data_IF_888865457653
#
_entry.id   IF_888865457653
#
_cell.length_a   1.000
_cell.length_b   1.000
_cell.length_c   1.000
_cell.angle_alpha   90.00
_cell.angle_beta   90.00
_cell.angle_gamma   90.00
#
_symmetry.space_group_name_H-M   'P 1'
#
loop_
_entity.id
_entity.type
_entity.pdbx_description
1 polymer ?
#
# COMPACT_ATOMS: atom_id res chain seq x y z
N UNK A 1 17.98 -26.57 19.78
CA UNK A 1 17.16 -27.93 19.10
C UNK A 1 17.03 -29.56 18.90
N UNK A 2 16.42 -30.06 19.65
CA UNK A 2 16.69 -31.45 20.29
C UNK A 2 16.07 -31.78 18.36
N UNK A 3 17.76 -32.52 17.86
CA UNK A 3 17.63 -33.15 16.60
C UNK A 3 16.94 -34.21 17.27
N UNK A 4 15.54 -35.07 17.25
CA UNK A 4 15.27 -36.34 16.98
C UNK A 4 16.00 -37.10 16.26
N UNK A 5 16.54 -38.19 16.07
CA UNK A 5 17.05 -38.61 15.18
C UNK A 5 15.82 -40.20 14.66
N UNK A 6 14.82 -39.74 13.63
CA UNK A 6 14.64 -40.88 12.68
C UNK A 6 15.02 -42.18 12.63
N UNK A 7 16.17 -42.44 12.52
CA UNK A 7 16.72 -43.69 12.35
C UNK A 7 16.41 -44.72 13.99
N UNK A 8 15.74 -43.81 14.68
CA UNK A 8 15.37 -44.77 16.22
C UNK A 8 14.10 -44.70 16.22
N UNK A 9 13.25 -44.60 15.53
CA UNK A 9 11.52 -44.87 15.68
C UNK A 9 11.30 -46.00 14.52
N UNK A 10 10.12 -46.96 15.62
CA UNK A 10 9.50 -47.49 14.57
C UNK A 10 9.02 -47.34 13.04
N UNK A 11 9.48 -48.27 12.30
CA UNK A 11 9.16 -47.79 11.28
C UNK A 11 7.55 -47.88 10.49
N UNK A 12 7.47 -45.95 10.25
CA UNK A 12 6.15 -45.40 10.55
C UNK A 12 4.93 -46.45 9.36
N UNK A 13 3.83 -46.79 9.36
CA UNK A 13 3.23 -47.15 8.64
C UNK A 13 2.90 -46.47 7.31
N UNK A 14 3.11 -46.76 6.02
CA UNK A 14 3.17 -45.63 4.82
C UNK A 14 2.01 -45.10 4.58
N UNK A 15 0.77 -45.12 5.51
CA UNK A 15 -0.30 -44.28 5.63
C UNK A 15 0.02 -43.13 6.50
N UNK A 16 0.82 -43.53 7.99
CA UNK A 16 1.08 -42.40 8.87
C UNK A 16 2.17 -41.87 8.14
N UNK A 17 2.69 -42.11 7.54
CA UNK A 17 3.61 -41.65 6.45
C UNK A 17 3.38 -40.09 5.58
N UNK A 18 2.09 -40.91 4.64
CA UNK A 18 1.18 -40.10 3.93
C UNK A 18 0.47 -38.87 4.98
N UNK A 19 0.05 -39.17 5.92
CA UNK A 19 -0.38 -38.31 6.45
C UNK A 19 -0.01 -37.28 7.09
N UNK A 20 1.06 -37.94 7.72
CA UNK A 20 2.29 -36.43 7.98
C UNK A 20 2.99 -35.68 7.35
N UNK A 21 2.92 -36.65 6.03
CA UNK A 21 3.50 -35.12 4.83
C UNK A 21 2.48 -34.75 4.53
N UNK A 22 1.59 -34.99 4.59
CA UNK A 22 -0.31 -34.19 3.84
C UNK A 22 -0.27 -32.83 4.84
N UNK A 23 0.26 -33.09 6.30
CA UNK A 23 0.18 -32.18 7.32
C UNK A 23 1.15 -30.86 7.01
N UNK A 24 2.69 -31.09 6.81
CA UNK A 24 3.61 -30.83 6.36
C UNK A 24 3.03 -29.86 5.30
N UNK A 25 2.85 -30.82 4.27
CA UNK A 25 2.36 -29.71 2.87
C UNK A 25 1.51 -28.92 3.20
N UNK A 26 0.52 -28.67 3.85
CA UNK A 26 -0.46 -27.75 4.02
C UNK A 26 0.08 -26.58 5.09
N UNK A 27 0.91 -26.93 5.80
CA UNK A 27 1.60 -25.55 6.81
C UNK A 27 2.95 -25.08 5.60
N UNK A 28 3.16 -25.84 5.18
CA UNK A 28 4.06 -25.25 3.63
C UNK A 28 3.39 -24.50 2.71
N UNK A 29 1.95 -25.01 2.28
CA UNK A 29 0.86 -24.18 0.92
C UNK A 29 0.74 -23.02 2.13
N UNK A 30 0.24 -23.03 3.34
CA UNK A 30 -0.20 -21.39 4.02
C UNK A 30 0.99 -20.97 4.12
N UNK A 31 2.36 -21.21 4.80
CA UNK A 31 3.29 -20.09 4.34
C UNK A 31 3.72 -19.75 3.50
N UNK A 32 3.48 -20.29 1.96
CA UNK A 32 3.74 -19.93 0.87
C UNK A 32 2.60 -18.85 0.32
N UNK A 33 1.57 -19.19 0.67
CA UNK A 33 0.40 -17.84 0.41
C UNK A 33 0.56 -17.05 1.14
N UNK A 34 1.08 -16.65 2.66
CA UNK A 34 1.54 -15.94 3.42
C UNK A 34 2.77 -15.08 2.90
N UNK A 35 4.10 -15.61 2.27
CA UNK A 35 4.97 -14.99 1.51
C UNK A 35 4.04 -14.36 0.25
N UNK A 36 3.49 -14.58 -0.52
CA UNK A 36 2.87 -14.11 -1.12
C UNK A 36 2.12 -12.63 -0.80
N UNK A 37 1.45 -13.21 -0.12
CA UNK A 37 0.43 -11.59 0.62
C UNK A 37 1.52 -10.72 1.14
N UNK A 38 2.31 -11.38 1.43
CA UNK A 38 3.22 -10.24 1.90
C UNK A 38 4.24 -9.60 1.11
N UNK A 39 4.32 -10.18 -0.26
CA UNK A 39 5.32 -9.71 -1.11
C UNK A 39 4.08 -8.88 -1.82
N UNK A 40 3.09 -8.60 -1.95
CA UNK A 40 2.24 -7.49 -2.25
C UNK A 40 1.87 -6.49 -1.54
N UNK A 41 1.83 -6.57 -0.08
CA UNK A 41 1.45 -6.39 1.09
C UNK A 41 2.56 -5.21 1.21
N UNK A 42 3.48 -5.56 0.85
CA UNK A 42 5.00 -4.77 1.19
C UNK A 42 4.71 -2.94 0.25
N UNK A 43 5.01 -3.61 -1.13
CA UNK A 43 4.79 -2.28 -2.19
C UNK A 43 3.64 -1.47 -2.16
N UNK A 44 2.64 -1.60 -1.65
CA UNK A 44 1.46 -1.73 -1.74
C UNK A 44 1.33 -0.38 -0.20
N UNK A 45 1.90 -1.48 1.01
CA UNK A 45 2.13 -0.26 2.41
C UNK A 45 2.94 1.30 2.31
N UNK A 46 4.27 0.65 1.14
CA UNK A 46 5.21 1.84 0.85
C UNK A 46 4.69 2.63 -0.25
N UNK A 47 3.65 2.74 -0.79
CA UNK A 47 3.08 3.22 -1.96
C UNK A 47 2.17 3.85 -1.25
N UNK A 48 1.60 3.58 -0.28
CA UNK A 48 0.44 3.99 -0.06
C UNK A 48 1.14 5.41 1.09
N UNK A 49 2.31 4.91 1.94
CA UNK A 49 3.24 5.77 2.60
C UNK A 49 3.31 6.73 1.96
N UNK A 50 3.83 7.02 0.74
CA UNK A 50 4.75 7.91 -0.09
C UNK A 50 3.76 8.72 -0.37
N UNK A 51 2.33 8.45 -0.49
CA UNK A 51 1.14 9.01 -1.19
C UNK A 51 0.81 9.91 0.10
N UNK A 52 0.53 8.94 0.94
CA UNK A 52 0.30 10.20 2.65
C UNK A 52 1.12 11.11 2.94
N UNK A 53 2.79 11.11 2.47
CA UNK A 53 3.77 12.08 2.77
C UNK A 53 3.17 13.15 1.87
N UNK A 54 3.48 13.20 0.62
CA UNK A 54 2.89 13.80 -0.56
C UNK A 54 1.48 14.31 0.17
N UNK A 55 0.27 14.07 0.50
CA UNK A 55 -0.51 14.48 0.66
C UNK A 55 -0.37 15.57 1.79
N UNK A 56 0.37 15.28 2.86
CA UNK A 56 1.13 16.34 3.76
C UNK A 56 1.35 17.24 3.47
N UNK A 57 2.56 16.92 2.90
CA UNK A 57 3.31 18.28 2.08
C UNK A 57 2.54 19.54 1.22
N UNK A 58 1.42 18.30 0.62
CA UNK A 58 0.65 19.29 -0.83
C UNK A 58 -0.69 20.16 0.02
N UNK A 59 -0.96 19.66 1.82
CA UNK A 59 -1.85 20.55 2.28
C UNK A 59 -1.72 21.41 2.94
N UNK A 60 -0.13 20.85 3.29
CA UNK A 60 0.96 22.37 4.65
C UNK A 60 0.79 23.61 3.68
N UNK A 61 1.18 23.47 2.27
CA UNK A 61 1.48 24.54 1.02
C UNK A 61 0.04 24.98 1.03
N UNK A 62 -0.66 24.46 0.72
CA UNK A 62 -2.27 25.17 0.43
C UNK A 62 -2.78 25.81 1.96
N UNK A 63 -2.17 25.28 2.69
CA UNK A 63 -2.86 26.45 4.32
C UNK A 63 -2.20 27.33 4.49
N UNK A 64 -0.87 27.00 4.41
CA UNK A 64 0.07 28.27 3.70
C UNK A 64 -0.11 29.61 2.97
N UNK A 65 -0.67 28.79 1.81
CA UNK A 65 -0.82 29.67 0.51
C UNK A 65 -1.45 30.64 0.86
N UNK A 66 -2.92 29.55 1.05
CA UNK A 66 -4.33 30.23 1.53
C UNK A 66 -4.17 31.15 2.52
N UNK A 67 -3.94 31.35 3.98
CA UNK A 67 -3.46 31.84 5.16
C UNK A 67 -3.10 33.08 4.53
N UNK A 68 -1.83 33.46 3.51
CA UNK A 68 -1.36 34.36 3.53
C UNK A 68 -2.03 35.10 2.67
N UNK A 69 -3.05 34.56 1.40
CA UNK A 69 -3.47 35.25 0.74
C UNK A 69 -4.86 35.55 1.79
N UNK A 70 -5.85 35.63 2.60
CA UNK A 70 -6.76 35.39 3.18
C UNK A 70 -5.99 37.12 4.23
N UNK A 71 -4.78 36.54 5.00
CA UNK A 71 -4.63 38.04 5.51
C UNK A 71 -4.21 38.99 4.30
N UNK A 72 -3.95 38.89 3.36
CA UNK A 72 -3.90 39.66 1.99
C UNK A 72 -5.31 40.31 1.73
N UNK A 73 -6.28 39.71 1.80
CA UNK A 73 -7.36 39.90 1.80
C UNK A 73 -8.13 41.11 2.84
N UNK A 74 -7.83 40.73 4.27
CA UNK A 74 -8.32 41.44 5.12
C UNK A 74 -7.42 42.73 5.17
N UNK A 75 -6.01 43.00 5.07
CA UNK A 75 -5.20 43.88 5.12
C UNK A 75 -5.33 44.90 3.85
N UNK A 76 -5.37 44.73 2.89
CA UNK A 76 -5.59 45.05 1.87
C UNK A 76 -7.12 45.93 1.39
N UNK A 77 -7.46 46.39 2.35
CA UNK A 77 -8.76 47.31 1.80
C UNK A 77 -8.74 48.44 1.23
N UNK A 78 -8.20 47.95 0.00
CA UNK A 78 -8.67 48.48 -1.52
C UNK A 78 -7.06 48.49 -2.53
N UNK A 79 -6.36 47.34 -2.36
CA UNK A 79 -5.44 47.00 -3.43
C UNK A 79 -5.54 45.63 -3.89
N UNK A 80 -5.47 45.81 -4.82
CA UNK A 80 -5.58 44.33 -6.35
C UNK A 80 -4.82 43.28 -5.39
N UNK A 81 -5.42 42.26 -5.49
CA UNK A 81 -5.07 41.45 -4.96
C UNK A 81 -4.47 41.28 -6.35
N UNK A 82 -2.57 40.32 -6.07
CA UNK A 82 -1.91 40.07 -7.09
C UNK A 82 -2.29 38.66 -7.79
N UNK A 83 -2.58 38.97 -8.41
CA UNK A 83 -3.06 37.73 -9.58
C UNK A 83 -1.83 36.71 -9.48
N UNK A 84 -0.80 37.07 -8.97
CA UNK A 84 0.06 35.81 -9.07
C UNK A 84 -0.28 34.69 -7.77
N UNK A 85 -0.65 35.65 -6.40
CA UNK A 85 -1.22 34.78 -5.20
C UNK A 85 -2.32 34.23 -5.51
N UNK A 86 -3.19 34.59 -6.30
CA UNK A 86 -4.44 33.65 -6.87
C UNK A 86 -4.01 32.47 -7.24
N UNK A 87 -3.44 32.86 -8.52
CA UNK A 87 -2.78 31.72 -9.38
C UNK A 87 -2.39 30.33 -8.38
N UNK A 88 -0.98 30.92 -7.87
CA UNK A 88 -0.44 30.15 -6.44
C UNK A 88 -1.26 29.26 -6.02
N UNK A 89 -2.57 29.95 -5.39
CA UNK A 89 -3.34 29.01 -4.24
C UNK A 89 -4.20 27.96 -5.34
N UNK A 90 -4.45 28.23 -6.45
CA UNK A 90 -5.04 27.04 -7.52
C UNK A 90 -4.36 26.39 -7.63
N UNK A 91 -3.07 26.79 -7.79
CA UNK A 91 -2.17 25.79 -8.21
C UNK A 91 -1.87 24.17 -6.74
N UNK A 92 -1.81 24.96 -5.92
CA UNK A 92 -1.45 24.27 -4.69
C UNK A 92 -3.06 23.35 -4.31
N UNK A 93 -3.79 23.58 -4.58
CA UNK A 93 -5.11 23.12 -4.21
C UNK A 93 -5.31 21.85 -5.44
N UNK A 94 -4.93 21.91 -6.77
CA UNK A 94 -5.03 20.93 -7.61
C UNK A 94 -3.94 20.23 -7.33
N UNK A 95 -2.83 20.42 -6.73
CA UNK A 95 -1.39 19.34 -6.18
C UNK A 95 -2.13 18.79 -5.24
N UNK A 96 -3.10 19.34 -4.19
CA UNK A 96 -3.87 18.46 -3.60
C UNK A 96 -4.82 17.63 -3.58
N UNK A 97 -5.43 18.14 -4.60
CA UNK A 97 -6.78 17.26 -4.96
C UNK A 97 -5.98 16.16 -5.48
N UNK A 98 -4.86 16.13 -6.54
CA UNK A 98 -4.32 15.14 -7.23
C UNK A 98 -3.60 14.32 -5.89
N UNK A 99 -2.75 14.78 -5.12
CA UNK A 99 -2.34 13.93 -3.90
C UNK A 99 -3.39 13.01 -3.02
N UNK A 100 -4.60 13.38 -3.19
CA UNK A 100 -5.85 12.79 -2.62
C UNK A 100 -6.23 11.79 -3.23
N UNK A 101 -6.61 11.62 -4.81
CA UNK A 101 -6.72 11.02 -5.71
C UNK A 101 -5.56 9.56 -5.64
N UNK A 102 -4.53 9.80 -5.97
CA UNK A 102 -3.41 9.47 -5.44
C UNK A 102 -3.22 8.42 -4.20
N UNK A 103 -3.45 8.96 -3.45
CA UNK A 103 -3.58 8.15 -1.69
C UNK A 103 -4.60 7.20 -2.21
N UNK A 104 -6.10 7.46 -2.40
CA UNK A 104 -7.54 6.63 -2.48
C UNK A 104 -6.71 5.80 -3.12
N UNK A 105 -6.15 5.61 -4.70
CA UNK A 105 -6.09 4.69 -5.38
C UNK A 105 -5.12 3.59 -4.86
N UNK A 106 -4.28 4.41 -3.97
CA UNK A 106 -2.94 3.19 -3.35
C UNK A 106 -3.77 2.66 -2.08
N UNK A 107 -4.90 3.08 -1.86
CA UNK A 107 -6.12 2.33 -0.37
C UNK A 107 -6.20 0.99 -1.51
N UNK A 108 -7.03 1.44 -2.64
CA UNK A 108 -7.97 0.28 -3.12
C UNK A 108 -6.98 -0.55 -4.15
N UNK A 109 -5.09 -0.37 -4.20
CA UNK A 109 -4.79 -1.39 -4.58
C UNK A 109 -4.55 -2.48 -3.49
N UNK A 110 -5.28 -2.19 -2.25
CA UNK A 110 -4.33 -3.35 -0.70
C UNK A 110 -5.62 -4.32 -1.42
N UNK A 111 -6.79 -4.50 -1.65
CA UNK A 111 -8.21 -5.08 -1.65
C UNK A 111 -8.32 -6.82 -2.29
N UNK A 112 -7.66 -6.91 -3.28
CA UNK A 112 -7.47 -7.50 -4.30
C UNK A 112 -6.25 -9.14 -4.99
N UNK A 113 -6.22 -10.17 -4.80
CA UNK A 113 -5.82 -11.05 -5.53
C UNK A 113 -5.77 -12.63 -5.43
N UNK A 114 -5.90 -13.32 -6.74
CA UNK A 114 -5.92 -15.03 -6.58
C UNK A 114 -4.81 -15.34 -7.41
N UNK A 115 -4.76 -17.35 -7.30
CA UNK A 115 -3.46 -18.12 -7.82
C UNK A 115 -3.70 -18.76 -9.02
N UNK A 116 -2.41 -19.28 -9.40
CA UNK A 116 -2.51 -20.63 -10.59
C UNK A 116 -1.18 -20.94 -10.93
N UNK A 117 -1.43 -22.25 -11.33
CA UNK A 117 -1.21 -23.57 -10.75
C UNK A 117 0.19 -24.36 -12.02
N UNK A 118 0.35 -23.56 -13.26
CA UNK A 118 1.31 -24.72 -13.68
C UNK A 118 2.57 -24.96 -14.14
N UNK A 119 3.30 -24.33 -13.32
CA UNK A 119 4.76 -24.60 -13.12
C UNK A 119 5.52 -25.54 -12.19
N UNK A 120 4.50 -26.50 -11.88
CA UNK A 120 4.94 -27.19 -10.83
C UNK A 120 6.13 -28.59 -11.32
N UNK A 121 6.10 -29.45 -12.58
CA UNK A 121 6.63 -30.79 -12.12
C UNK A 121 8.15 -30.99 -13.06
N UNK A 122 9.33 -30.54 -12.44
CA UNK A 122 10.48 -30.83 -13.19
C UNK A 122 11.61 -31.15 -12.33
N UNK A 123 11.57 -31.02 -10.69
CA UNK A 123 13.00 -30.92 -10.62
C UNK A 123 13.95 -31.96 -9.88
N UNK A 124 14.98 -32.77 -9.31
CA UNK A 124 15.60 -33.04 -9.10
C UNK A 124 16.31 -32.72 -7.41
N UNK A 125 16.01 -33.63 -6.57
CA UNK A 125 15.71 -33.20 -5.34
C UNK A 125 17.45 -33.59 -4.29
N UNK A 126 18.30 -34.67 -4.73
CA UNK A 126 19.52 -34.97 -4.38
C UNK A 126 20.82 -33.67 -4.06
N UNK A 127 20.67 -33.01 -5.14
CA UNK A 127 21.55 -31.97 -5.50
C UNK A 127 21.17 -30.69 -4.38
N UNK A 128 19.94 -30.60 -3.96
CA UNK A 128 19.37 -29.37 -3.26
C UNK A 128 19.79 -29.37 -1.98
N UNK A 129 19.76 -30.32 -1.49
CA UNK A 129 20.04 -30.65 0.22
C UNK A 129 21.01 -30.80 0.48
N UNK A 130 22.33 -31.21 -0.91
CA UNK A 130 23.48 -30.83 -0.52
C UNK A 130 24.24 -29.51 -0.49
N UNK A 131 23.80 -29.07 -1.06
CA UNK A 131 24.28 -27.26 -1.97
C UNK A 131 23.56 -26.08 -1.31
N UNK A 132 22.63 -26.62 0.24
CA UNK A 132 21.85 -25.27 0.86
C UNK A 132 21.43 -24.38 -0.50
N UNK A 133 20.77 -25.20 -1.38
CA UNK A 133 20.70 -23.92 -2.62
C UNK A 133 19.17 -23.68 -2.41
N UNK A 134 19.68 -22.24 -2.39
CA UNK A 134 18.01 -21.44 -1.68
C UNK A 134 17.23 -21.52 -3.30
N UNK A 135 17.67 -21.26 -3.76
CA UNK A 135 17.34 -20.38 -4.83
C UNK A 135 16.72 -22.42 -5.70
N UNK A 136 17.58 -23.45 -5.34
CA UNK A 136 16.42 -24.34 -5.91
C UNK A 136 15.35 -24.98 -4.76
N UNK A 137 15.67 -24.32 -3.86
CA UNK A 137 14.52 -24.90 -2.65
C UNK A 137 13.43 -23.51 -2.64
N UNK A 138 13.49 -22.74 -3.71
CA UNK A 138 12.25 -21.79 -3.89
C UNK A 138 11.85 -22.39 -5.35
N UNK A 139 12.18 -22.57 -6.00
CA UNK A 139 11.82 -23.50 -7.19
C UNK A 139 10.88 -24.60 -7.08
N UNK A 140 11.22 -26.00 -5.83
CA UNK A 140 10.72 -27.18 -5.40
C UNK A 140 9.85 -26.62 -4.43
N UNK A 141 9.26 -25.42 -4.21
CA UNK A 141 8.18 -24.94 -2.94
C UNK A 141 6.76 -24.96 -3.75
N UNK A 142 6.46 -24.35 -4.65
CA UNK A 142 5.07 -25.30 -5.22
C UNK A 142 4.58 -26.14 -5.66
N UNK A 143 6.12 -27.07 -5.76
CA UNK A 143 5.72 -29.12 -5.53
C UNK A 143 6.02 -29.51 -4.27
N UNK A 144 6.15 -29.04 -3.19
CA UNK A 144 5.98 -29.53 -1.63
C UNK A 144 4.52 -28.72 -1.32
N UNK A 145 4.16 -27.30 -1.78
CA UNK A 145 3.45 -27.08 -0.98
C UNK A 145 1.77 -27.59 -2.03
N UNK A 146 2.24 -27.93 -3.14
CA UNK A 146 0.45 -28.32 -4.26
C UNK A 146 0.63 -29.71 -4.83
N UNK A 147 1.66 -30.48 -4.15
CA UNK A 147 1.85 -31.48 -4.78
C UNK A 147 0.94 -33.08 -4.17
N UNK A 148 0.15 -33.65 -5.62
CA UNK A 148 -0.58 -34.44 -4.81
C UNK A 148 -0.08 -35.67 -5.08
N UNK A 149 0.80 -36.05 -3.60
CA UNK A 149 1.18 -37.45 -3.31
C UNK A 149 0.05 -38.93 -3.72
N UNK A 150 -1.29 -38.66 -3.52
CA UNK A 150 -2.44 -39.84 -3.60
C UNK A 150 -2.42 -39.86 -5.34
N UNK A 151 -2.19 -39.01 -6.38
CA UNK A 151 -2.57 -39.36 -7.57
C UNK A 151 -1.51 -40.28 -8.11
N UNK A 152 -0.81 -40.49 -7.10
CA UNK A 152 1.05 -41.21 -7.95
C UNK A 152 0.69 -42.58 -7.02
N UNK A 153 0.44 -43.53 -7.17
CA UNK A 153 0.47 -45.43 -6.67
C UNK A 153 1.20 -45.24 -5.96
N UNK A 154 0.20 -45.34 -4.35
CA UNK A 154 0.64 -45.51 -2.99
C UNK A 154 1.41 -46.91 -3.12
N UNK A 155 1.65 -47.68 -3.74
CA UNK A 155 2.03 -49.11 -3.38
C UNK A 155 3.19 -49.03 -4.27
N UNK A 156 4.03 -48.06 -5.01
CA UNK A 156 4.85 -47.78 -5.09
C UNK A 156 5.63 -47.08 -5.13
N UNK A 157 5.37 -46.05 -3.58
CA UNK A 157 6.32 -45.48 -2.81
C UNK A 157 7.19 -45.94 -1.70
N UNK A 158 8.35 -46.46 -1.61
CA UNK A 158 8.69 -47.04 -0.85
C UNK A 158 8.94 -45.94 0.34
N UNK A 159 9.43 -46.83 1.62
CA UNK A 159 9.74 -46.03 2.43
C UNK A 159 10.79 -44.81 2.58
N UNK A 160 12.21 -45.06 1.60
CA UNK A 160 12.81 -43.91 1.78
C UNK A 160 12.44 -42.52 0.79
N UNK A 161 11.57 -43.01 -0.28
CA UNK A 161 10.49 -41.87 -0.55
C UNK A 161 9.94 -40.71 -0.15
N UNK A 162 8.80 -41.24 1.14
CA UNK A 162 8.07 -40.89 2.20
C UNK A 162 9.12 -40.34 2.87
N UNK A 163 10.00 -40.80 3.66
CA UNK A 163 11.25 -39.73 3.73
C UNK A 163 11.89 -38.51 3.56
N UNK A 164 12.36 -38.86 2.09
CA UNK A 164 12.65 -37.37 1.18
C UNK A 164 11.57 -36.88 1.63
N UNK A 165 10.57 -36.77 1.01
CA UNK A 165 9.05 -36.14 1.10
C UNK A 165 9.29 -35.81 2.54
N UNK A 166 9.34 -36.05 3.59
CA UNK A 166 9.00 -35.46 4.39
C UNK A 166 9.98 -34.32 5.32
N UNK A 167 11.78 -34.62 4.93
CA UNK A 167 12.80 -33.88 5.19
C UNK A 167 12.40 -32.58 4.22
N UNK A 168 11.98 -32.64 2.73
CA UNK A 168 11.94 -31.73 2.16
C UNK A 168 10.65 -30.70 2.31
N UNK A 169 9.64 -31.42 2.78
CA UNK A 169 8.45 -30.38 3.54
C UNK A 169 8.74 -30.11 4.44
N UNK A 170 9.70 -30.39 5.75
CA UNK A 170 10.20 -29.60 6.73
C UNK A 170 11.28 -28.53 6.36
N UNK A 171 12.26 -28.84 5.55
CA UNK A 171 13.25 -27.94 4.79
C UNK A 171 12.21 -26.80 4.14
N UNK A 172 11.17 -26.99 3.53
CA UNK A 172 10.75 -25.58 2.93
C UNK A 172 9.66 -24.97 4.04
N UNK A 173 9.21 -25.98 5.41
CA UNK A 173 8.61 -25.49 6.30
C UNK A 173 9.34 -24.28 6.87
N UNK A 174 10.65 -25.32 7.20
CA UNK A 174 11.88 -24.34 8.39
C UNK A 174 12.03 -22.67 7.46
N UNK A 175 12.73 -22.64 5.75
CA UNK A 175 12.60 -21.78 5.08
C UNK A 175 11.63 -20.84 4.69
N UNK A 176 10.16 -21.23 5.04
CA UNK A 176 9.11 -19.93 4.60
C UNK A 176 8.72 -19.54 5.85
N UNK A 177 8.46 -20.18 6.88
CA UNK A 177 8.67 -19.79 8.36
C UNK A 177 9.58 -18.85 8.58
N UNK A 178 11.32 -19.08 8.51
CA UNK A 178 11.88 -17.73 8.55
C UNK A 178 11.40 -16.34 7.78
N UNK A 179 11.25 -16.66 6.61
CA UNK A 179 10.55 -15.48 5.64
C UNK A 179 9.69 -15.01 6.44
N UNK A 180 8.82 -15.82 6.40
CA UNK A 180 7.12 -14.83 6.97
C UNK A 180 7.71 -14.80 8.45
N UNK A 181 8.22 -14.61 9.86
CA UNK A 181 8.56 -13.97 10.67
C UNK A 181 9.08 -12.90 10.35
N UNK A 182 10.31 -12.85 9.62
CA UNK A 182 10.48 -11.28 8.87
C UNK A 182 10.14 -10.47 8.21
N UNK A 183 9.22 -11.21 7.33
CA UNK A 183 8.68 -10.28 6.64
C UNK A 183 6.85 -9.73 6.92
N UNK A 184 6.75 -10.55 8.18
CA UNK A 184 5.19 -10.08 9.14
C UNK A 184 6.20 -8.85 9.89
N UNK A 185 7.41 -9.50 10.26
CA UNK A 185 7.90 -7.84 11.15
C UNK A 185 8.02 -6.83 10.55
N UNK A 186 8.30 -6.41 9.09
CA UNK A 186 8.95 -5.57 8.05
C UNK A 186 7.25 -5.12 8.21
N UNK A 187 6.41 -5.76 7.60
CA UNK A 187 5.34 -5.14 7.38
C UNK A 187 4.50 -4.57 8.50
N UNK A 188 4.04 -5.12 9.81
CA UNK A 188 3.91 -4.80 10.90
C UNK A 188 4.62 -3.27 11.29
N UNK A 189 5.71 -2.83 10.78
CA UNK A 189 6.66 -1.80 10.88
C UNK A 189 5.83 -0.71 9.94
N UNK A 190 5.91 -1.34 8.79
CA UNK A 190 5.23 -0.42 7.62
C UNK A 190 3.86 0.09 7.91
N UNK A 191 3.01 -0.95 8.38
CA UNK A 191 1.45 -0.42 8.97
C UNK A 191 1.66 0.70 9.73
N UNK A 192 2.62 0.47 10.97
CA UNK A 192 2.61 1.48 12.44
C UNK A 192 3.31 2.40 11.41
N UNK A 193 4.32 2.54 10.71
CA UNK A 193 4.37 3.98 10.22
C UNK A 193 3.26 4.74 9.55
N UNK A 194 2.79 3.85 8.21
CA UNK A 194 1.89 4.17 7.28
C UNK A 194 0.77 5.15 8.99
N UNK A 195 0.24 4.51 9.81
CA UNK A 195 -0.79 4.87 10.87
C UNK A 195 0.05 6.15 11.35
N UNK A 196 0.99 6.25 11.89
CA UNK A 196 1.46 7.35 12.55
C UNK A 196 1.92 7.91 11.14
N UNK A 197 2.22 8.35 9.79
CA UNK A 197 2.18 9.18 8.58
C UNK A 197 0.67 9.70 8.48
N UNK A 198 -0.54 8.95 8.48
CA UNK A 198 -1.92 9.02 8.27
C UNK A 198 -2.47 10.03 9.51
N UNK A 199 -1.77 9.75 10.59
CA UNK A 199 -2.51 10.48 11.70
C UNK A 199 -2.31 11.88 11.44
N UNK A 200 -2.19 12.69 11.32
CA UNK A 200 -2.25 13.97 10.89
C UNK A 200 -3.28 14.34 9.57
N UNK A 201 -3.89 13.35 9.15
CA UNK A 201 -4.54 14.03 7.98
C UNK A 201 -5.84 14.50 8.02
N UNK A 202 -6.82 13.65 9.29
CA UNK A 202 -8.00 13.55 9.29
C UNK A 202 -7.78 15.50 10.03
N UNK A 203 -7.36 16.11 10.67
CA UNK A 203 -6.81 17.18 11.12
C UNK A 203 -6.58 18.17 10.10
N UNK A 204 -5.50 17.81 9.32
CA UNK A 204 -5.57 18.58 7.85
C UNK A 204 -6.39 18.77 7.01
N UNK A 205 -7.31 17.88 7.05
CA UNK A 205 -8.21 17.89 5.71
C UNK A 205 -9.01 18.83 6.14
N UNK A 206 -9.98 19.27 7.77
CA UNK A 206 -10.31 19.84 8.70
C UNK A 206 -10.14 21.54 7.93
N UNK A 207 -8.59 21.49 8.42
CA UNK A 207 -7.85 22.81 8.16
C UNK A 207 -8.09 23.07 6.94
N UNK A 208 -8.11 22.28 5.98
CA UNK A 208 -7.84 23.21 4.12
C UNK A 208 -9.33 23.19 4.27
N UNK A 209 -10.53 22.58 4.77
CA UNK A 209 -11.82 22.73 4.68
C UNK A 209 -12.28 24.26 5.18
N UNK A 210 -11.81 24.60 6.40
CA UNK A 210 -12.31 25.69 7.24
C UNK A 210 -11.05 26.87 6.31
N UNK A 211 -9.90 27.08 6.01
CA UNK A 211 -9.68 27.71 4.76
C UNK A 211 -10.13 28.14 3.45
N UNK A 212 -10.55 26.62 2.93
CA UNK A 212 -11.37 27.20 1.87
C UNK A 212 -12.67 28.04 2.16
N UNK A 213 -13.51 27.38 3.30
CA UNK A 213 -14.70 28.34 3.53
C UNK A 213 -14.30 29.90 3.59
N UNK A 214 -13.07 30.29 4.40
CA UNK A 214 -12.77 31.43 4.74
C UNK A 214 -12.49 32.31 3.93
N UNK A 215 -11.65 31.65 2.70
CA UNK A 215 -11.05 32.47 1.57
C UNK A 215 -12.68 32.24 0.69
N UNK A 216 -13.85 31.48 0.30
CA UNK A 216 -14.63 32.00 -0.14
C UNK A 216 -15.49 33.09 0.55
N UNK A 217 -15.70 32.99 1.27
CA UNK A 217 -16.30 34.11 1.89
C UNK A 217 -15.68 35.78 1.91
N UNK A 218 -14.44 35.30 1.84
CA UNK A 218 -13.24 36.86 2.01
C UNK A 218 -13.67 37.48 0.59
N UNK A 219 -13.86 36.48 -0.66
CA UNK A 219 -13.87 36.73 -1.94
C UNK A 219 -14.91 37.38 -1.81
N UNK A 220 -16.23 37.17 -1.91
CA UNK A 220 -17.54 37.00 -1.56
C UNK A 220 -17.36 38.47 -1.19
N UNK A 221 -16.98 38.70 0.22
CA UNK A 221 -17.16 40.21 0.59
C UNK A 221 -16.50 40.90 -0.09
N UNK A 222 -15.51 40.70 -0.66
CA UNK A 222 -14.32 41.68 -1.79
C UNK A 222 -14.80 41.78 -2.85
N UNK A 223 -16.07 41.13 -3.76
CA UNK A 223 -16.70 41.30 -4.77
C UNK A 223 -17.76 42.49 -3.85
N UNK A 224 -18.58 42.28 -3.24
CA UNK A 224 -19.46 42.90 -3.07
C UNK A 224 -18.77 44.44 -2.66
N UNK A 225 -18.02 44.94 -1.80
CA UNK A 225 -17.18 45.99 -1.46
C UNK A 225 -16.92 46.66 -3.48
N UNK A 226 -16.19 45.64 -4.12
CA UNK A 226 -16.00 46.22 -5.70
C UNK A 226 -17.24 46.33 -6.56
N UNK A 227 -18.23 45.83 -6.25
CA UNK A 227 -19.41 46.01 -6.82
C UNK A 227 -20.38 47.17 -6.48
N UNK A 228 -20.04 47.54 -5.00
CA UNK A 228 -20.72 49.02 -4.65
C UNK A 228 -19.65 50.24 -4.68
N UNK A 229 -18.42 49.97 -5.21
CA UNK A 229 -17.41 50.94 -5.80
C UNK A 229 -17.92 51.40 -7.49
N UNK A 230 -17.62 50.09 -8.42
CA UNK A 230 -17.67 50.12 -9.64
C UNK A 230 -19.47 50.23 -10.14
N UNK A 231 -20.64 50.55 -8.93
CA UNK A 231 -21.73 51.73 -9.61
C UNK A 231 -21.62 53.12 -9.59
N UNK A 232 -20.17 53.35 -8.75
CA UNK A 232 -19.87 54.29 -8.24
C UNK A 232 -18.85 55.08 -9.69
N UNK A 233 -18.41 54.21 -10.42
CA UNK A 233 -17.20 54.43 -11.43
C UNK A 233 -16.96 53.50 -12.21
N UNK A 234 -17.33 53.37 -13.61
CA UNK A 234 -17.00 52.54 -14.94
C UNK A 234 -15.89 53.14 -15.95
N UNK A 235 -15.35 52.18 -16.58
CA UNK A 235 -16.28 50.79 -17.16
C UNK A 235 -14.58 50.06 -17.34
N UNK A 236 -13.49 50.04 -16.16
CA UNK A 236 -12.26 49.22 -15.95
C UNK A 236 -12.48 48.17 -15.34
N UNK A 237 -13.78 47.78 -15.08
CA UNK A 237 -13.74 46.54 -14.24
C UNK A 237 -14.05 45.13 -14.97
N UNK A 238 -14.25 45.05 -16.28
CA UNK A 238 -14.98 44.07 -16.69
C UNK A 238 -14.11 42.55 -17.08
N UNK A 239 -12.69 42.91 -17.04
CA UNK A 239 -12.20 41.64 -17.26
C UNK A 239 -11.35 40.91 -16.06
N UNK A 240 -11.52 41.98 -14.67
CA UNK A 240 -10.90 41.15 -13.68
C UNK A 240 -12.20 40.39 -12.79
N UNK A 241 -13.11 41.14 -13.48
CA UNK A 241 -15.00 40.32 -13.10
C UNK A 241 -15.41 38.81 -13.38
N UNK A 242 -14.68 38.80 -14.77
CA UNK A 242 -15.23 37.31 -15.51
C UNK A 242 -14.03 36.81 -14.82
N UNK A 243 -12.81 36.93 -14.51
CA UNK A 243 -12.36 35.67 -13.91
C UNK A 243 -12.20 35.37 -12.59
N UNK A 244 -12.57 36.34 -11.49
CA UNK A 244 -13.28 36.21 -10.28
C UNK A 244 -14.48 35.41 -10.30
N UNK A 245 -15.51 35.56 -11.54
CA UNK A 245 -16.42 34.72 -11.46
C UNK A 245 -16.17 33.30 -11.54
N UNK A 246 -14.76 32.84 -12.55
CA UNK A 246 -14.56 31.70 -13.14
C UNK A 246 -13.96 30.67 -11.99
N UNK A 247 -13.45 31.70 -10.79
CA UNK A 247 -12.58 31.29 -9.35
C UNK A 247 -14.04 30.53 -8.40
N UNK A 248 -14.90 31.63 -8.27
CA UNK A 248 -16.19 31.07 -7.86
C UNK A 248 -16.98 29.89 -8.58
N UNK A 249 -17.08 29.68 -9.62
CA UNK A 249 -17.33 28.29 -10.04
C UNK A 249 -16.10 27.21 -9.49
N UNK A 250 -15.16 27.91 -10.00
CA UNK A 250 -13.96 26.71 -9.53
C UNK A 250 -14.53 26.45 -7.77
N UNK A 251 -14.64 27.33 -7.30
CA UNK A 251 -14.76 26.68 -5.24
C UNK A 251 -15.87 26.69 -4.79
N UNK A 252 -16.91 26.46 -6.14
CA UNK A 252 -18.77 25.60 -5.58
C UNK A 252 -17.75 24.07 -5.51
#
# INVERSE_FOLDING_TARGET
>A
MQQGSIDAEPTLSQHNYVQLFRLVQLAVEHLWQMRESHSKLYPAYNCARTAADRWKADAQAYLQLGGRLLQQLHSSSGALLSEQALSQVADARMALETADAAYNAALDQLERLEINWRLVFGVDMQQLVAKGDVQQLEQLLPQVAYGNILAEDPAGLAPRHCRQLLLLGQACLDYLWAICVETSRVIKAQVQQLAATSAPIPALTTSCEELRASLAAALSSSLELTHAAATAAAPAAGSLRAKMDQLESNLR
#
